data_IF_233873944892
#
_entry.id   IF_233873944892
#
_cell.length_a   1.000
_cell.length_b   1.000
_cell.length_c   1.000
_cell.angle_alpha   90.00
_cell.angle_beta   90.00
_cell.angle_gamma   90.00
#
_symmetry.space_group_name_H-M   'P 1'
#
loop_
_entity.id
_entity.type
_entity.pdbx_description
1 polymer ?
#
# COMPACT_ATOMS: atom_id res chain seq x y z
N UNK A 1 -8.10 16.54 -13.63
CA UNK A 1 -6.13 16.79 -13.46
C UNK A 1 -5.90 18.01 -13.68
N UNK A 2 -6.20 18.41 -14.99
CA UNK A 2 -6.03 20.06 -15.41
C UNK A 2 -6.89 20.42 -14.78
N UNK A 3 -8.24 20.72 -14.51
CA UNK A 3 -9.21 21.56 -13.82
C UNK A 3 -8.67 21.78 -12.13
N UNK A 4 -8.03 20.91 -11.46
CA UNK A 4 -6.92 21.08 -10.28
C UNK A 4 -5.94 21.46 -10.15
N UNK A 5 -5.44 21.77 -11.94
CA UNK A 5 -3.38 22.23 -11.93
C UNK A 5 -2.85 21.30 -12.02
N UNK A 6 -2.86 19.86 -12.23
CA UNK A 6 -2.43 18.71 -12.03
C UNK A 6 -2.06 18.20 -13.79
N UNK A 7 -0.38 17.81 -13.96
CA UNK A 7 0.14 17.61 -15.18
C UNK A 7 -0.21 16.70 -15.08
N UNK A 8 0.22 15.59 -14.70
CA UNK A 8 0.56 14.11 -14.21
C UNK A 8 -0.02 13.98 -12.93
N UNK A 9 -0.41 12.07 -12.95
CA UNK A 9 -1.25 11.75 -11.84
C UNK A 9 -0.25 11.79 -10.32
N UNK A 10 1.30 11.50 -10.78
CA UNK A 10 2.23 11.64 -9.92
C UNK A 10 2.27 12.79 -8.49
N UNK A 11 2.21 13.89 -9.63
CA UNK A 11 1.67 14.85 -9.38
C UNK A 11 0.64 15.47 -8.21
N UNK A 12 -0.82 14.48 -8.67
CA UNK A 12 -1.65 14.55 -7.59
C UNK A 12 -1.58 13.62 -6.18
N UNK A 13 -1.08 12.25 -6.44
CA UNK A 13 -1.23 11.49 -5.54
C UNK A 13 -0.56 11.74 -4.17
N UNK A 14 -1.43 12.01 -3.19
CA UNK A 14 -1.31 12.15 -1.80
C UNK A 14 -1.73 13.63 -1.19
N UNK A 15 -2.03 14.37 -2.51
CA UNK A 15 -2.71 15.72 -1.89
C UNK A 15 -4.02 15.56 -1.05
N UNK A 16 -4.11 15.46 -0.35
CA UNK A 16 -5.86 15.22 0.58
C UNK A 16 -6.19 16.58 0.68
N UNK A 17 -5.36 17.54 0.58
CA UNK A 17 -6.34 19.03 0.81
C UNK A 17 -7.39 18.98 -0.66
N UNK A 18 -6.73 18.40 -1.32
CA UNK A 18 -7.96 18.49 -2.45
C UNK A 18 -9.19 17.73 -2.31
N UNK A 19 -9.33 17.35 -1.47
CA UNK A 19 -10.56 16.35 -1.16
C UNK A 19 -11.42 16.99 -0.40
N UNK A 20 -12.81 17.44 -0.39
CA UNK A 20 -13.91 17.80 0.63
C UNK A 20 -14.72 16.81 0.50
N UNK A 21 -14.94 16.36 1.66
CA UNK A 21 -16.32 15.26 2.34
C UNK A 21 -17.25 16.05 1.80
N UNK A 22 -18.57 15.31 0.96
CA UNK A 22 -19.09 15.66 0.34
C UNK A 22 -20.64 15.48 1.09
N UNK A 23 -21.54 16.92 1.49
CA UNK A 23 -22.50 16.87 2.18
C UNK A 23 -23.57 15.83 1.78
N UNK A 24 -23.92 14.76 2.81
CA UNK A 24 -24.56 13.64 3.17
C UNK A 24 -25.28 13.90 3.93
N UNK A 25 -25.88 14.14 4.58
CA UNK A 25 -26.20 14.51 6.28
C UNK A 25 -28.09 14.19 5.55
N UNK A 26 -27.97 14.17 4.64
CA UNK A 26 -30.06 13.40 4.03
C UNK A 26 -29.40 12.04 4.18
N UNK A 27 -28.43 11.34 3.59
CA UNK A 27 -28.31 10.01 3.67
C UNK A 27 -28.62 9.45 5.11
N UNK A 28 -29.25 8.40 6.08
CA UNK A 28 -29.79 7.92 6.89
C UNK A 28 -28.70 7.08 7.53
N UNK A 29 -26.94 6.75 7.01
CA UNK A 29 -26.30 5.94 7.76
C UNK A 29 -25.51 6.86 8.25
N UNK A 30 -25.59 8.69 7.85
CA UNK A 30 -24.42 9.30 7.51
C UNK A 30 -23.84 10.17 9.21
N UNK A 31 -24.76 9.65 9.96
CA UNK A 31 -24.62 10.59 11.20
C UNK A 31 -23.47 10.60 12.22
N UNK A 32 -23.05 9.10 11.55
CA UNK A 32 -21.51 8.96 12.73
C UNK A 32 -20.43 8.98 11.58
N UNK A 33 -20.21 9.16 10.59
CA UNK A 33 -19.02 9.22 9.49
C UNK A 33 -18.17 10.42 10.16
N UNK A 34 -17.09 9.93 10.38
CA UNK A 34 -16.24 11.02 10.98
C UNK A 34 -14.82 10.44 9.59
N UNK A 35 -14.89 11.57 8.43
CA UNK A 35 -13.52 11.24 7.30
C UNK A 35 -12.57 11.85 7.78
N UNK A 36 -12.22 13.04 9.06
CA UNK A 36 -11.31 13.25 9.95
C UNK A 36 -9.59 12.51 9.20
N UNK A 37 -10.15 11.46 9.98
CA UNK A 37 -8.88 10.56 9.87
C UNK A 37 -8.17 10.14 8.30
N UNK A 38 -9.01 9.90 7.46
CA UNK A 38 -8.63 9.89 6.11
C UNK A 38 -8.21 11.05 5.45
N UNK A 39 -8.84 12.29 5.74
CA UNK A 39 -8.46 13.00 5.01
C UNK A 39 -7.46 14.39 5.74
N UNK A 40 -6.41 13.47 6.90
CA UNK A 40 -5.74 14.38 7.13
C UNK A 40 -4.39 14.21 6.86
N UNK A 41 -4.03 15.09 6.36
CA UNK A 41 -2.40 15.35 5.74
C UNK A 41 -0.89 15.02 6.35
N UNK A 42 -0.72 14.13 6.02
CA UNK A 42 0.64 13.62 7.17
C UNK A 42 1.86 14.68 6.56
N UNK A 43 2.91 15.44 7.35
CA UNK A 43 3.51 15.54 7.44
C UNK A 43 4.72 14.96 6.54
N UNK A 44 5.19 15.06 5.21
CA UNK A 44 6.21 13.99 5.13
C UNK A 44 7.61 14.75 5.07
N UNK A 45 7.52 16.10 5.69
CA UNK A 45 8.80 16.91 5.34
C UNK A 45 9.59 17.19 4.29
N UNK A 46 10.56 16.31 3.63
CA UNK A 46 10.96 16.23 2.47
C UNK A 46 10.56 15.05 1.82
N UNK A 47 10.16 13.64 2.18
CA UNK A 47 9.76 12.35 1.92
C UNK A 47 8.70 12.70 0.52
N UNK A 48 8.86 11.85 -0.10
CA UNK A 48 7.98 11.61 -1.54
C UNK A 48 6.47 11.39 -1.38
N UNK A 49 5.61 12.29 -1.50
CA UNK A 49 3.75 11.48 -1.82
C UNK A 49 3.58 10.33 -2.47
N UNK A 50 4.69 9.94 -3.20
CA UNK A 50 3.96 9.18 -4.14
C UNK A 50 5.40 7.89 -4.05
N UNK A 51 5.43 7.29 -4.94
CA UNK A 51 6.27 6.01 -5.03
C UNK A 51 7.37 6.61 -6.01
N UNK A 52 8.53 6.96 -5.73
CA UNK A 52 9.75 7.22 -6.50
C UNK A 52 10.88 6.66 -6.49
N UNK A 53 10.75 5.24 -5.62
CA UNK A 53 12.06 4.37 -5.63
C UNK A 53 10.83 2.72 -5.57
N UNK A 54 11.33 1.61 -6.18
CA UNK A 54 11.57 0.66 -5.84
C UNK A 54 11.57 0.10 -4.82
N UNK A 55 10.53 -1.02 -3.88
CA UNK A 55 11.03 -1.82 -2.87
C UNK A 55 11.92 -2.78 -3.41
N UNK A 56 13.15 -2.62 -2.53
CA UNK A 56 14.10 -3.76 -2.81
C UNK A 56 14.21 -3.78 -1.14
N UNK A 57 13.77 -5.43 -1.18
CA UNK A 57 13.68 -6.33 0.05
C UNK A 57 15.28 -7.12 0.48
N UNK A 58 16.06 -7.59 -0.25
CA UNK A 58 17.21 -7.68 -0.31
C UNK A 58 17.00 -9.24 0.12
N UNK A 59 15.87 -9.71 -0.27
CA UNK A 59 15.74 -11.11 -0.14
C UNK A 59 16.07 -12.20 -1.12
N UNK A 60 16.77 -11.79 -2.19
CA UNK A 60 17.22 -12.72 -3.32
C UNK A 60 18.23 -13.61 -3.00
N UNK A 61 19.04 -13.49 -1.94
CA UNK A 61 19.92 -14.63 -1.74
C UNK A 61 19.81 -15.02 -0.37
N UNK A 62 18.61 -15.33 0.31
CA UNK A 62 18.41 -15.42 1.40
C UNK A 62 17.67 -17.27 1.75
N UNK A 63 18.29 -17.72 2.24
CA UNK A 63 18.34 -19.35 2.69
C UNK A 63 16.79 -19.60 2.76
N UNK A 64 15.81 -18.99 3.12
CA UNK A 64 14.82 -18.98 3.03
C UNK A 64 13.97 -19.43 1.89
N UNK A 65 14.94 -18.78 0.04
CA UNK A 65 14.75 -19.34 -1.08
C UNK A 65 14.66 -20.78 -1.62
N UNK A 66 15.87 -20.93 -1.03
CA UNK A 66 16.19 -22.37 -0.87
C UNK A 66 15.25 -23.58 -0.33
N UNK A 67 15.14 -23.24 0.66
CA UNK A 67 14.39 -24.27 1.64
C UNK A 67 12.84 -23.88 0.98
N UNK A 68 12.12 -22.97 0.62
CA UNK A 68 10.90 -22.76 -0.24
C UNK A 68 11.09 -23.65 -1.53
N UNK A 69 12.40 -24.14 -2.18
CA UNK A 69 12.22 -24.44 -3.17
C UNK A 69 12.42 -26.01 -3.38
N UNK A 70 13.32 -26.42 -2.32
CA UNK A 70 13.66 -27.73 -1.74
C UNK A 70 12.08 -28.33 -1.05
N UNK A 71 11.34 -27.24 -0.46
CA UNK A 71 10.07 -27.93 0.16
C UNK A 71 8.59 -27.95 -0.58
N UNK A 72 9.06 -27.53 -1.96
CA UNK A 72 7.81 -27.89 -3.22
C UNK A 72 7.47 -28.80 -3.09
N UNK A 73 7.64 -30.58 -2.87
CA UNK A 73 6.76 -31.42 -2.61
C UNK A 73 6.56 -31.48 -1.57
N UNK A 74 6.28 -30.70 -0.58
CA UNK A 74 5.69 -30.64 0.89
C UNK A 74 4.38 -29.66 0.68
N UNK A 75 4.45 -28.60 -0.17
CA UNK A 75 3.91 -27.73 -0.39
C UNK A 75 2.58 -27.65 -1.46
N UNK A 76 3.18 -29.07 -2.62
CA UNK A 76 2.30 -29.23 -3.90
C UNK A 76 1.61 -30.27 -3.34
N UNK A 77 2.07 -31.51 -2.85
CA UNK A 77 1.12 -32.29 -2.89
C UNK A 77 1.36 -32.92 -1.25
N UNK A 78 1.40 -32.58 0.02
CA UNK A 78 1.65 -32.71 1.43
C UNK A 78 2.90 -33.78 1.75
N UNK A 79 3.88 -33.88 0.64
CA UNK A 79 4.94 -35.06 1.17
C UNK A 79 5.63 -34.48 2.00
N UNK A 80 5.32 -35.31 3.35
CA UNK A 80 6.73 -35.26 4.07
C UNK A 80 8.26 -35.15 3.80
N UNK A 81 8.79 -33.93 3.54
CA UNK A 81 10.18 -33.70 3.79
C UNK A 81 10.92 -33.36 5.47
N UNK A 82 12.15 -33.62 5.22
CA UNK A 82 13.02 -33.27 5.87
C UNK A 82 14.52 -32.75 5.78
N UNK A 83 15.22 -31.99 6.11
CA UNK A 83 16.07 -31.20 5.78
C UNK A 83 17.54 -31.27 7.03
N UNK A 84 18.53 -31.85 6.67
CA UNK A 84 19.89 -31.49 7.61
C UNK A 84 20.76 -30.28 7.34
N UNK A 85 20.80 -29.40 8.56
CA UNK A 85 21.84 -28.46 8.01
C UNK A 85 23.43 -28.32 7.82
#
# INVERSE_FOLDING_TARGET
>A
MAELGFRTMEELIGHTEMLVPRDISDHPKAHGLDLKPLLKRMDSGAEPLHRVRDQHHHIDDILDRELIERARPALDNATPVAFET
#
